data_IF_796959241052
#
_entry.id   IF_796959241052
#
_cell.length_a   1.000
_cell.length_b   1.000
_cell.length_c   1.000
_cell.angle_alpha   90.00
_cell.angle_beta   90.00
_cell.angle_gamma   90.00
#
_symmetry.space_group_name_H-M   'P 1'
#
loop_
_entity.id
_entity.type
_entity.pdbx_description
1 polymer ?
#
# COMPACT_ATOMS: atom_id res chain seq x y z
N UNK A 1 -48.03 26.54 28.70
CA UNK A 1 -47.49 25.29 30.00
C UNK A 1 -46.11 24.72 29.25
N UNK A 2 -45.28 25.34 29.86
CA UNK A 2 -43.69 24.78 29.29
C UNK A 2 -43.00 23.50 29.68
N UNK A 3 -42.52 22.90 29.07
CA UNK A 3 -41.91 21.38 29.33
C UNK A 3 -41.14 20.60 30.68
N UNK A 4 -41.80 20.01 31.70
CA UNK A 4 -41.45 20.16 32.90
C UNK A 4 -40.30 19.41 33.09
N UNK A 5 -39.16 19.93 33.75
CA UNK A 5 -37.98 19.66 34.59
C UNK A 5 -37.75 18.04 34.46
N UNK A 6 -38.54 17.11 34.44
CA UNK A 6 -38.63 15.78 34.73
C UNK A 6 -38.23 15.18 33.32
N UNK A 7 -38.88 15.82 32.21
CA UNK A 7 -39.31 15.37 30.70
C UNK A 7 -37.38 15.60 29.96
N UNK A 8 -36.67 16.90 30.46
CA UNK A 8 -35.15 17.28 29.90
C UNK A 8 -34.20 16.37 31.00
N UNK A 9 -34.74 15.57 32.07
CA UNK A 9 -34.29 14.40 32.62
C UNK A 9 -34.25 12.97 31.95
N UNK A 10 -35.46 12.67 31.34
CA UNK A 10 -35.22 11.48 30.66
C UNK A 10 -34.59 11.88 29.09
N UNK A 11 -34.72 12.78 28.57
CA UNK A 11 -33.44 13.01 27.73
C UNK A 11 -31.90 12.83 28.18
N UNK A 12 -31.69 12.90 29.14
CA UNK A 12 -30.01 12.77 29.32
C UNK A 12 -29.87 11.11 30.38
N UNK A 13 -30.33 10.84 30.12
CA UNK A 13 -30.36 9.13 30.52
C UNK A 13 -30.75 7.96 30.11
N UNK A 14 -30.06 7.80 28.58
CA UNK A 14 -29.69 6.63 28.25
C UNK A 14 -28.43 6.05 28.06
N UNK A 15 -28.31 4.98 29.27
CA UNK A 15 -26.90 4.82 29.49
C UNK A 15 -26.10 3.88 28.39
N UNK A 16 -26.50 3.21 27.22
CA UNK A 16 -26.41 2.60 26.04
C UNK A 16 -25.88 3.20 24.91
N UNK A 17 -26.26 4.39 24.80
CA UNK A 17 -26.07 5.11 23.52
C UNK A 17 -24.96 5.34 23.08
N UNK A 18 -23.74 5.84 23.89
CA UNK A 18 -22.17 5.47 23.84
C UNK A 18 -21.82 4.36 22.88
N UNK A 19 -22.13 3.53 23.53
CA UNK A 19 -21.36 1.96 22.81
C UNK A 19 -22.10 1.50 21.45
N UNK A 20 -23.23 1.75 21.28
CA UNK A 20 -23.73 1.69 20.26
C UNK A 20 -23.30 2.83 18.92
N UNK A 21 -23.15 4.02 19.15
CA UNK A 21 -22.60 5.17 18.49
C UNK A 21 -21.43 4.61 18.57
N UNK A 22 -20.41 4.13 19.26
CA UNK A 22 -18.93 3.68 18.83
C UNK A 22 -18.82 2.63 17.99
N UNK A 23 -19.68 1.74 18.16
CA UNK A 23 -19.74 0.30 16.86
C UNK A 23 -20.34 1.10 15.35
N UNK A 24 -20.74 2.28 15.46
CA UNK A 24 -21.48 2.33 14.03
C UNK A 24 -20.57 3.38 13.71
N UNK A 25 -19.99 4.37 13.99
CA UNK A 25 -18.42 4.18 13.61
C UNK A 25 -17.55 4.21 13.04
N UNK A 26 -16.84 2.98 13.79
CA UNK A 26 -16.00 1.93 13.41
C UNK A 26 -16.20 1.04 12.42
N UNK A 27 -17.54 0.44 12.36
CA UNK A 27 -18.17 0.27 11.03
C UNK A 27 -18.00 1.01 9.97
N UNK A 28 -18.99 2.31 10.27
CA UNK A 28 -18.82 3.25 8.95
C UNK A 28 -17.56 3.47 8.70
N UNK A 29 -16.83 3.49 9.40
CA UNK A 29 -15.15 3.79 8.74
C UNK A 29 -14.52 2.45 8.20
N UNK A 30 -14.93 1.21 8.79
CA UNK A 30 -14.30 0.10 7.74
C UNK A 30 -15.19 0.16 6.44
N UNK A 31 -16.38 0.49 6.22
CA UNK A 31 -16.88 0.68 4.97
C UNK A 31 -16.33 1.76 4.37
N UNK A 32 -15.85 3.05 4.46
CA UNK A 32 -15.59 3.78 4.09
C UNK A 32 -14.16 3.37 3.31
N UNK A 33 -12.87 2.56 4.51
CA UNK A 33 -11.81 2.13 3.75
C UNK A 33 -12.01 0.77 2.69
N UNK A 34 -13.34 0.33 2.62
CA UNK A 34 -13.79 -0.94 1.73
C UNK A 34 -13.93 -0.25 0.38
N UNK A 35 -14.71 0.74 0.51
CA UNK A 35 -14.84 1.87 -0.61
C UNK A 35 -14.35 2.27 -1.09
N UNK A 36 -12.56 3.26 -0.69
CA UNK A 36 -11.46 3.50 -0.89
C UNK A 36 -10.92 2.26 -1.69
N UNK A 37 -10.55 1.12 -0.87
CA UNK A 37 -9.97 -0.07 -1.55
C UNK A 37 -10.50 -0.37 -2.70
N UNK A 38 -11.77 -1.01 -3.02
CA UNK A 38 -12.83 -0.85 -4.11
C UNK A 38 -12.12 0.21 -4.98
N UNK A 39 -12.20 1.14 -5.19
CA UNK A 39 -12.08 2.32 -5.67
C UNK A 39 -10.98 2.41 -5.79
N UNK A 40 -9.42 2.04 -5.30
CA UNK A 40 -7.96 1.81 -5.62
C UNK A 40 -8.19 -0.07 -6.84
N UNK A 41 -8.34 -0.64 -6.50
CA UNK A 41 -8.77 -1.98 -7.22
C UNK A 41 -9.19 -1.49 -8.61
N UNK A 42 -10.54 -0.86 -8.52
CA UNK A 42 -11.30 -0.56 -10.21
C UNK A 42 -10.35 0.60 -10.65
N UNK A 43 -9.92 1.75 -9.95
CA UNK A 43 -8.67 2.22 -10.90
C UNK A 43 -7.59 1.82 -11.21
N UNK A 44 -6.85 1.63 -10.57
CA UNK A 44 -5.46 -0.05 -10.93
C UNK A 44 -5.76 -0.50 -12.22
N UNK A 45 -7.37 -1.79 -12.30
CA UNK A 45 -8.06 -2.03 -12.86
C UNK A 45 -7.89 -1.85 -14.42
N UNK A 46 -8.71 -0.19 -14.54
CA UNK A 46 -9.25 0.38 -15.62
C UNK A 46 -7.94 0.88 -16.35
N UNK A 47 -6.79 1.70 -15.59
CA UNK A 47 -5.72 1.98 -16.09
C UNK A 47 -4.55 0.79 -16.40
N UNK A 48 -4.36 -0.28 -16.30
CA UNK A 48 -4.10 -1.17 -16.89
C UNK A 48 -4.99 -1.76 -18.06
N UNK A 49 -6.50 -2.25 -18.34
CA UNK A 49 -7.01 -2.42 -19.27
C UNK A 49 -6.83 -0.97 -20.19
N UNK A 50 -6.96 -0.10 -20.18
CA UNK A 50 -6.43 1.05 -21.23
C UNK A 50 -5.07 1.25 -21.66
N UNK A 51 -4.05 0.75 -21.09
CA UNK A 51 -3.02 0.46 -21.13
C UNK A 51 -2.62 -0.67 -22.44
N UNK A 52 -3.58 -1.79 -22.18
CA UNK A 52 -3.77 -2.89 -22.58
C UNK A 52 -4.32 -2.64 -24.06
N UNK A 53 -5.44 -2.02 -24.02
CA UNK A 53 -5.94 -1.08 -24.92
C UNK A 53 -5.11 -0.34 -26.29
N UNK A 54 -4.75 0.41 -25.54
CA UNK A 54 -3.42 0.99 -26.20
C UNK A 54 -2.77 -0.01 -27.34
N UNK A 55 -1.78 -0.89 -26.46
CA UNK A 55 -1.55 -1.88 -27.46
C UNK A 55 -2.44 -2.70 -28.45
N UNK A 56 -2.97 -2.86 -28.20
CA UNK A 56 -4.04 -3.19 -29.11
C UNK A 56 -4.39 -2.90 -30.34
N UNK A 57 -4.63 -1.21 -29.74
CA UNK A 57 -4.62 -0.46 -31.22
C UNK A 57 -3.63 -0.12 -31.96
N UNK A 58 -1.91 0.01 -31.31
CA UNK A 58 -1.00 -0.18 -31.80
C UNK A 58 -0.89 -1.51 -32.92
N UNK A 59 -1.08 -2.17 -32.66
CA UNK A 59 -1.26 -3.92 -32.97
C UNK A 59 -1.84 -3.68 -34.51
N UNK A 60 -3.13 -2.89 -34.37
CA UNK A 60 -3.92 -3.11 -35.61
C UNK A 60 -3.15 -2.08 -36.67
N UNK A 61 -2.49 -0.86 -35.95
CA UNK A 61 -1.79 0.31 -36.69
C UNK A 61 -0.83 -0.35 -37.61
N UNK A 62 0.26 -1.16 -36.82
CA UNK A 62 0.99 -1.86 -37.95
C UNK A 62 0.76 -2.59 -39.12
N UNK A 63 -0.74 -3.08 -38.79
CA UNK A 63 -0.87 -4.17 -39.47
C UNK A 63 -1.87 -3.43 -40.71
N UNK A 64 -2.21 -2.65 -40.64
CA UNK A 64 -2.69 -1.63 -41.73
C UNK A 64 -1.56 -1.07 -42.60
N UNK A 65 -0.37 -0.16 -41.73
CA UNK A 65 0.65 -0.38 -42.37
C UNK A 65 1.38 -0.92 -43.57
N UNK A 66 1.58 -2.09 -42.60
CA UNK A 66 1.51 -3.33 -43.71
C UNK A 66 0.91 -3.26 -44.89
N UNK A 67 -0.39 -3.55 -44.89
CA UNK A 67 -0.35 -3.74 -45.69
C UNK A 67 -0.49 -2.45 -46.81
N UNK A 68 -0.79 -1.18 -46.56
CA UNK A 68 -0.31 0.02 -47.35
C UNK A 68 1.18 0.08 -47.72
N UNK A 69 2.20 -0.53 -47.38
CA UNK A 69 3.64 -0.65 -47.49
C UNK A 69 3.71 -2.22 -48.34
N UNK A 70 2.93 -3.28 -48.25
CA UNK A 70 2.56 -3.93 -49.01
C UNK A 70 1.97 -4.37 -50.37
N UNK A 71 1.07 -3.48 -50.90
CA UNK A 71 0.38 -2.63 -52.02
C UNK A 71 1.53 -2.08 -52.68
N UNK A 72 1.93 -0.85 -52.10
CA UNK A 72 2.79 -0.10 -52.45
C UNK A 72 4.41 -0.25 -53.44
N UNK A 73 5.08 -1.37 -52.60
CA UNK A 73 6.13 -1.41 -53.14
C UNK A 73 6.03 -2.41 -54.28
N UNK A 74 4.82 -3.61 -54.11
CA UNK A 74 4.81 -4.48 -54.83
C UNK A 74 4.77 -4.63 -56.47
N UNK A 75 4.28 -3.17 -56.73
CA UNK A 75 3.81 -3.00 -58.56
C UNK A 75 4.94 -3.01 -59.35
N UNK A 76 6.42 -3.07 -59.24
CA UNK A 76 7.37 -2.53 -60.40
C UNK A 76 7.88 -3.74 -60.27
N UNK A 77 8.44 -5.06 -59.43
CA UNK A 77 9.31 -5.90 -59.45
C UNK A 77 9.21 -7.21 -59.41
N UNK A 78 8.17 -7.80 -60.06
CA UNK A 78 8.05 -8.68 -60.34
C UNK A 78 8.27 -9.82 -61.08
N UNK A 79 9.31 -9.30 -62.08
CA UNK A 79 10.07 -9.12 -63.57
C UNK A 79 11.49 -9.81 -63.64
N UNK A 80 12.29 -9.64 -62.47
CA UNK A 80 13.67 -10.26 -62.29
C UNK A 80 14.24 -10.60 -60.87
N UNK A 81 14.34 -11.72 -60.29
CA UNK A 81 14.91 -12.30 -59.40
C UNK A 81 14.42 -13.80 -58.53
N UNK A 82 15.51 -14.44 -58.60
CA UNK A 82 15.20 -15.83 -57.76
C UNK A 82 15.14 -16.24 -56.39
N UNK A 83 14.43 -17.27 -56.19
CA UNK A 83 13.79 -17.95 -54.85
C UNK A 83 15.30 -17.72 -53.60
N UNK A 84 15.66 -16.23 -53.74
CA UNK A 84 16.30 -16.60 -52.43
C UNK A 84 16.33 -15.52 -51.28
N UNK A 85 15.90 -16.30 -50.15
CA UNK A 85 15.61 -15.39 -48.79
C UNK A 85 14.10 -15.54 -47.89
N UNK A 86 13.64 -16.56 -48.05
CA UNK A 86 12.49 -17.11 -47.46
C UNK A 86 13.24 -17.20 -45.95
N UNK A 87 13.16 -16.04 -45.31
CA UNK A 87 14.17 -15.71 -43.90
C UNK A 87 13.65 -14.72 -43.19
N UNK A 88 12.56 -14.80 -43.10
CA UNK A 88 11.78 -13.28 -41.90
C UNK A 88 10.59 -13.40 -41.72
N UNK A 89 10.93 -14.68 -40.65
CA UNK A 89 9.59 -15.27 -39.97
C UNK A 89 10.27 -15.34 -38.39
N UNK A 90 11.30 -15.85 -37.77
CA UNK A 90 11.74 -16.15 -36.59
C UNK A 90 12.58 -14.90 -35.86
N UNK A 91 12.58 -13.76 -36.01
CA UNK A 91 13.41 -12.69 -34.81
C UNK A 91 12.41 -12.57 -33.98
N UNK A 92 11.02 -12.43 -33.83
CA UNK A 92 10.51 -12.22 -32.44
C UNK A 92 10.38 -12.88 -31.34
N UNK A 93 10.38 -14.14 -31.57
CA UNK A 93 10.45 -15.15 -30.80
C UNK A 93 11.31 -15.16 -29.30
N UNK A 94 12.61 -15.12 -30.09
CA UNK A 94 13.73 -14.26 -28.61
C UNK A 94 13.46 -12.79 -28.02
N UNK A 95 12.93 -11.90 -28.51
CA UNK A 95 12.73 -10.60 -27.72
C UNK A 95 11.36 -10.97 -26.80
N UNK A 96 10.41 -11.81 -26.92
CA UNK A 96 9.32 -12.11 -25.98
C UNK A 96 10.26 -13.21 -24.82
N UNK A 97 11.25 -13.99 -24.85
CA UNK A 97 12.04 -14.22 -24.35
C UNK A 97 12.51 -13.68 -23.23
N UNK A 98 13.30 -12.69 -24.17
CA UNK A 98 14.33 -11.49 -23.19
C UNK A 98 13.47 -10.71 -22.42
N UNK A 99 12.35 -10.46 -22.64
CA UNK A 99 11.29 -9.17 -22.33
C UNK A 99 10.33 -9.84 -20.80
N UNK A 100 10.59 -11.08 -21.16
CA UNK A 100 10.42 -11.98 -19.68
C UNK A 100 11.51 -11.87 -18.30
N UNK A 101 12.64 -12.11 -18.84
CA UNK A 101 13.73 -12.65 -18.21
C UNK A 101 14.36 -10.85 -17.33
N UNK A 102 13.68 -9.75 -18.52
CA UNK A 102 14.04 -8.56 -17.65
C UNK A 102 13.12 -8.31 -17.04
N UNK A 103 11.38 -8.61 -17.09
CA UNK A 103 10.29 -8.41 -16.15
C UNK A 103 11.03 -9.01 -14.55
N UNK A 104 11.33 -10.27 -15.31
CA UNK A 104 11.40 -11.32 -13.80
C UNK A 104 12.82 -10.28 -12.86
N UNK A 105 13.88 -9.89 -13.42
CA UNK A 105 14.86 -9.05 -12.40
C UNK A 105 14.40 -7.65 -12.32
N UNK A 106 13.73 -6.91 -13.16
CA UNK A 106 12.84 -5.75 -13.25
C UNK A 106 12.03 -5.83 -11.98
N UNK A 107 11.47 -6.81 -11.62
CA UNK A 107 10.20 -6.98 -10.60
C UNK A 107 11.32 -7.21 -9.07
N UNK A 108 12.16 -8.33 -9.25
CA UNK A 108 12.47 -8.68 -8.51
C UNK A 108 13.31 -7.26 -7.57
N UNK A 109 13.88 -6.91 -8.65
CA UNK A 109 14.92 -5.47 -8.15
C UNK A 109 13.85 -4.81 -7.58
N UNK A 110 12.79 -4.20 -7.91
CA UNK A 110 11.60 -3.49 -7.60
C UNK A 110 11.17 -3.42 -6.03
N UNK A 111 10.85 -4.60 -6.16
CA UNK A 111 10.41 -5.91 -4.93
C UNK A 111 11.56 -5.37 -3.53
N UNK A 112 12.17 -5.57 -3.93
CA UNK A 112 13.43 -5.53 -3.01
C UNK A 112 14.27 -3.75 -2.62
N UNK A 113 13.26 -3.02 -4.23
CA UNK A 113 14.07 -1.36 -3.30
C UNK A 113 12.75 -0.91 -2.50
N UNK A 114 11.14 -1.65 -2.88
CA UNK A 114 10.02 -1.24 -1.94
C UNK A 114 10.39 -1.32 -0.83
N UNK A 115 11.32 -3.01 -0.59
CA UNK A 115 11.21 -3.16 0.69
C UNK A 115 12.50 -2.09 2.04
N UNK A 116 13.42 -1.93 1.08
CA UNK A 116 14.75 -1.17 1.44
C UNK A 116 13.82 0.00 1.55
N UNK A 117 13.01 0.90 0.60
CA UNK A 117 12.44 1.67 1.25
C UNK A 117 11.55 2.04 2.27
N UNK A 118 10.58 0.69 2.85
CA UNK A 118 9.44 0.85 3.84
C UNK A 118 10.75 0.75 5.01
N UNK A 119 11.68 -0.12 4.94
CA UNK A 119 12.84 -0.80 6.59
C UNK A 119 13.64 0.52 6.74
N UNK A 120 14.01 1.44 5.57
CA UNK A 120 14.39 2.64 5.85
C UNK A 120 13.63 4.00 6.94
N UNK A 121 12.26 3.97 6.35
CA UNK A 121 11.13 4.08 6.85
C UNK A 121 10.65 3.77 8.41
N UNK A 122 10.71 2.73 8.24
CA UNK A 122 10.49 1.72 9.92
C UNK A 122 11.82 2.24 10.95
N UNK A 123 12.71 2.12 10.43
CA UNK A 123 14.07 2.66 10.90
C UNK A 123 14.02 4.27 11.80
N UNK A 124 13.74 4.91 10.39
CA UNK A 124 13.61 6.30 11.25
C UNK A 124 12.37 6.67 11.89
N UNK A 125 11.16 5.67 11.95
CA UNK A 125 10.21 5.52 12.95
C UNK A 125 10.90 5.13 14.30
N UNK A 126 11.71 4.20 14.24
CA UNK A 126 12.39 3.52 15.45
C UNK A 126 13.37 4.06 16.44
N UNK A 127 13.98 5.12 15.49
CA UNK A 127 15.75 6.15 16.31
C UNK A 127 14.84 6.07 17.69
N UNK A 128 13.88 6.79 17.61
CA UNK A 128 13.53 6.97 19.26
C UNK A 128 13.43 5.54 20.39
N UNK A 129 13.52 4.22 20.24
CA UNK A 129 13.88 3.52 20.65
C UNK A 129 14.89 3.62 20.54
N UNK A 130 16.32 3.70 19.77
CA UNK A 130 17.54 3.44 19.89
C UNK A 130 18.14 4.81 20.74
N UNK A 131 17.71 5.89 20.70
CA UNK A 131 17.81 6.98 21.44
C UNK A 131 18.67 7.53 20.57
N UNK A 132 18.40 7.61 19.20
CA UNK A 132 18.77 8.54 18.05
C UNK A 132 18.27 9.36 18.00
N UNK A 133 17.25 9.98 18.01
CA UNK A 133 15.95 10.45 17.59
C UNK A 133 15.10 11.48 19.20
N UNK A 134 14.26 11.89 18.97
CA UNK A 134 13.26 12.80 19.76
C UNK A 134 12.75 11.23 20.49
N UNK A 135 12.83 11.60 22.55
CA UNK A 135 12.14 10.97 23.35
C UNK A 135 11.89 11.49 24.20
N UNK A 136 11.02 11.12 25.10
CA UNK A 136 11.19 10.76 26.35
C UNK A 136 11.16 10.54 27.74
N UNK A 137 11.76 10.53 28.81
CA UNK A 137 12.28 9.95 29.70
C UNK A 137 11.09 9.92 31.17
N UNK A 138 10.72 8.63 30.92
CA UNK A 138 9.79 8.55 32.52
C UNK A 138 10.47 7.62 32.88
N UNK A 139 10.49 7.96 34.61
CA UNK A 139 10.88 6.71 36.06
C UNK A 139 9.31 5.91 36.45
N UNK A 140 9.80 4.98 36.46
CA UNK A 140 8.58 3.93 37.26
C UNK A 140 8.52 4.69 38.56
N UNK A 141 7.30 5.02 38.93
CA UNK A 141 6.77 5.38 40.03
C UNK A 141 6.74 3.71 41.53
N UNK A 142 6.46 2.55 40.54
CA UNK A 142 6.37 1.64 41.45
C UNK A 142 6.75 0.28 41.01
N UNK A 143 6.84 -0.89 41.02
CA UNK A 143 7.36 -2.25 40.70
C UNK A 143 5.93 -2.64 40.46
N UNK A 144 6.39 -3.36 38.90
CA UNK A 144 5.41 -3.67 37.96
C UNK A 144 6.10 -4.73 36.96
N UNK A 145 4.98 -6.20 37.39
CA UNK A 145 5.13 -7.50 36.57
C UNK A 145 4.30 -7.74 35.48
N UNK A 146 4.99 -7.34 33.79
CA UNK A 146 4.23 -7.75 32.78
C UNK A 146 3.79 -9.20 33.11
N UNK A 147 2.08 -9.16 32.80
CA UNK A 147 1.66 -10.85 32.49
C UNK A 147 1.12 -11.43 31.36
N UNK A 148 1.53 -10.53 30.42
CA UNK A 148 1.05 -10.84 29.08
C UNK A 148 2.06 -10.53 28.20
N UNK A 149 2.01 -10.88 26.94
CA UNK A 149 3.06 -10.74 25.76
C UNK A 149 3.01 -9.29 25.13
N UNK A 150 3.69 -8.58 25.64
CA UNK A 150 3.83 -6.99 24.67
C UNK A 150 4.06 -5.89 25.76
N UNK A 151 3.83 -6.73 27.36
CA UNK A 151 4.32 -6.09 28.27
C UNK A 151 5.70 -5.60 28.75
N UNK A 152 6.01 -4.91 29.12
CA UNK A 152 7.62 -4.59 29.62
C UNK A 152 7.16 -4.72 31.53
N UNK A 153 8.33 -5.42 32.33
CA UNK A 153 8.06 -5.39 33.62
C UNK A 153 9.19 -4.63 33.81
N UNK A 154 9.29 -3.82 35.09
CA UNK A 154 9.91 -2.71 35.44
C UNK A 154 9.94 -2.32 36.66
N UNK A 155 10.78 -1.92 37.75
CA UNK A 155 11.06 -2.03 38.92
C UNK A 155 10.44 -0.33 39.02
N UNK A 156 10.34 -0.04 40.61
CA UNK A 156 10.31 1.35 40.91
C UNK A 156 11.85 2.01 40.93
N UNK A 157 11.88 3.57 40.01
CA UNK A 157 12.83 4.21 40.15
C UNK A 157 13.90 3.71 38.48
N UNK A 158 13.39 3.13 38.05
CA UNK A 158 14.06 2.66 36.86
C UNK A 158 13.22 3.16 35.46
N UNK A 159 14.44 4.26 34.48
CA UNK A 159 13.99 5.19 33.70
C UNK A 159 13.88 3.89 32.61
N UNK A 160 13.07 4.63 32.20
CA UNK A 160 11.84 4.22 30.67
C UNK A 160 12.15 5.16 29.43
N UNK A 161 12.33 4.74 28.15
CA UNK A 161 12.23 5.82 27.14
C UNK A 161 10.85 5.22 26.47
N UNK A 162 10.10 6.66 26.38
CA UNK A 162 8.91 6.79 26.35
C UNK A 162 8.48 7.23 24.46
N UNK A 163 7.85 6.76 23.47
CA UNK A 163 7.57 7.10 22.17
C UNK A 163 7.17 8.41 22.37
N UNK A 164 7.55 9.13 21.29
CA UNK A 164 6.28 10.38 21.63
C UNK A 164 4.81 10.25 20.68
N UNK A 165 4.42 11.37 21.06
CA UNK A 165 2.74 11.03 20.88
C UNK A 165 2.31 10.88 19.54
N UNK A 166 3.10 10.97 18.21
CA UNK A 166 2.86 10.77 17.11
C UNK A 166 3.14 9.50 16.68
N UNK A 167 3.82 8.43 17.62
CA UNK A 167 4.15 7.25 17.42
C UNK A 167 3.23 6.12 18.12
N UNK A 168 2.32 6.64 19.09
CA UNK A 168 1.66 6.25 20.04
C UNK A 168 0.38 5.38 19.46
N UNK A 169 0.07 4.01 20.00
CA UNK A 169 -0.82 3.56 19.93
C UNK A 169 -1.65 4.02 20.36
N UNK A 170 -3.20 3.76 19.69
CA UNK A 170 -4.56 4.40 20.09
C UNK A 170 -5.58 3.38 21.31
N UNK A 171 -4.26 2.59 22.48
CA UNK A 171 -4.77 2.36 23.21
C UNK A 171 -4.69 2.92 24.70
N UNK A 172 -6.39 2.94 25.20
CA UNK A 172 -6.36 3.85 26.33
C UNK A 172 -5.61 2.85 27.78
N UNK A 173 -4.87 3.70 28.23
CA UNK A 173 -4.15 3.67 29.68
C UNK A 173 -2.92 2.70 29.06
N UNK A 174 -2.46 2.62 28.36
CA UNK A 174 -1.19 2.06 27.87
C UNK A 174 -0.19 3.43 26.72
N UNK A 175 1.23 3.05 27.31
CA UNK A 175 1.94 3.98 26.70
C UNK A 175 2.64 2.75 26.18
N UNK A 176 3.15 2.62 24.83
CA UNK A 176 4.90 2.68 24.46
C UNK A 176 6.12 3.11 24.58
N UNK A 177 6.72 1.99 25.46
CA UNK A 177 8.32 2.80 26.07
C UNK A 177 9.30 1.25 25.57
N UNK A 178 10.09 1.71 25.49
CA UNK A 178 11.56 0.52 25.52
C UNK A 178 11.94 0.99 26.71
N UNK A 179 12.80 -0.34 27.71
CA UNK A 179 13.39 -0.59 28.52
C UNK A 179 14.85 -0.53 28.12
N UNK A 180 15.67 0.22 28.69
CA UNK A 180 17.07 0.29 28.57
C UNK A 180 17.65 -1.18 28.76
N UNK A 181 18.31 -1.93 27.71
CA UNK A 181 18.94 -2.78 27.62
C UNK A 181 20.11 -2.46 28.22
#
# INVERSE_FOLDING_TARGET
>A
MGPSSWEKRQEKRRPGAGIFESIEEVVEAVNSVTILLNSAHHAFYSSFRAVISAVAEFSRLKAQVRHCLFEHCQQPLTQALPPLAQTEANSFRPLFSWVLWLSVIIGSYFALRLLARAVAHLEECLRWSDGEGEYYEAVAVQDYTAAGEGRISFKRNEVLRVAPKRYQPQCRGYLLARQYD
#
